data_IF_274988727220
#
_entry.id   IF_274988727220
#
_cell.length_a   1.000
_cell.length_b   1.000
_cell.length_c   1.000
_cell.angle_alpha   90.00
_cell.angle_beta   90.00
_cell.angle_gamma   90.00
#
_symmetry.space_group_name_H-M   'P 1'
#
loop_
_entity.id
_entity.type
_entity.pdbx_description
1 polymer ?
#
# COMPACT_ATOMS: atom_id res chain seq x y z
N UNK A 1 5.47 -15.40 -3.93
CA UNK A 1 4.53 -14.65 -4.56
C UNK A 1 5.02 -14.89 -6.58
N UNK A 2 3.83 -14.57 -7.03
CA UNK A 2 3.65 -14.52 -8.60
C UNK A 2 4.34 -12.89 -8.97
N UNK A 3 5.26 -12.92 -9.88
CA UNK A 3 5.23 -11.60 -10.54
C UNK A 3 4.61 -11.35 -11.47
N UNK A 4 3.55 -10.24 -11.51
CA UNK A 4 2.74 -10.07 -13.11
C UNK A 4 3.50 -9.25 -14.10
N UNK A 5 3.94 -10.10 -15.47
CA UNK A 5 4.89 -9.04 -16.18
C UNK A 5 3.68 -8.49 -17.41
N UNK A 6 2.63 -8.55 -17.47
CA UNK A 6 1.65 -8.23 -18.05
C UNK A 6 0.27 -8.24 -17.47
N UNK A 7 -0.49 -7.05 -17.36
CA UNK A 7 -1.33 -6.63 -16.47
C UNK A 7 -2.62 -6.58 -17.45
N UNK A 8 -3.50 -7.75 -17.76
CA UNK A 8 -4.64 -7.99 -18.47
C UNK A 8 -5.65 -7.13 -17.81
N UNK A 9 -7.09 -6.59 -18.83
CA UNK A 9 -7.73 -6.12 -18.19
C UNK A 9 -8.57 -6.51 -17.10
N UNK A 10 -8.80 -7.96 -17.10
CA UNK A 10 -9.57 -8.97 -16.45
C UNK A 10 -8.66 -9.08 -14.95
N UNK A 11 -7.36 -9.24 -15.14
CA UNK A 11 -6.67 -9.08 -13.46
C UNK A 11 -6.65 -8.03 -13.09
N UNK A 12 -6.59 -6.88 -14.05
CA UNK A 12 -6.59 -5.21 -13.30
C UNK A 12 -7.85 -5.17 -12.56
N UNK A 13 -9.27 -5.58 -13.08
CA UNK A 13 -10.11 -5.25 -12.57
C UNK A 13 -10.18 -6.19 -11.37
N UNK A 14 -10.36 -7.72 -11.20
CA UNK A 14 -9.38 -8.47 -9.73
C UNK A 14 -9.59 -7.56 -9.29
N UNK A 15 -7.81 -6.87 -9.35
CA UNK A 15 -6.70 -6.08 -8.60
C UNK A 15 -7.74 -5.08 -7.61
N UNK A 16 -8.35 -4.17 -8.44
CA UNK A 16 -8.81 -2.95 -8.44
C UNK A 16 -10.42 -3.26 -7.41
N UNK A 17 -11.02 -4.29 -7.80
CA UNK A 17 -12.33 -4.70 -6.86
C UNK A 17 -11.79 -4.66 -5.09
N UNK A 18 -10.22 -5.90 -5.32
CA UNK A 18 -10.35 -6.02 -4.15
C UNK A 18 -9.61 -5.06 -3.62
N UNK A 19 -8.87 -3.73 -3.80
CA UNK A 19 -8.13 -2.62 -3.47
C UNK A 19 -8.83 -1.90 -2.87
N UNK A 20 -10.64 -1.58 -3.87
CA UNK A 20 -11.26 -0.99 -3.16
C UNK A 20 -12.42 -0.96 -1.99
N UNK A 21 -11.74 -2.32 -1.75
CA UNK A 21 -12.67 -2.71 -0.31
C UNK A 21 -11.85 -1.83 0.91
N UNK A 22 -11.37 -1.15 0.40
CA UNK A 22 -9.79 -0.69 1.29
C UNK A 22 -9.08 0.37 1.10
N UNK A 23 -10.23 0.93 0.28
CA UNK A 23 -9.61 2.22 -0.96
C UNK A 23 -8.54 3.61 0.16
N UNK A 24 -9.06 3.75 0.93
CA UNK A 24 -8.25 4.82 2.00
C UNK A 24 -6.94 4.44 2.05
N UNK A 25 -6.21 3.00 2.05
CA UNK A 25 -5.29 2.89 2.41
C UNK A 25 -4.12 2.36 1.54
N UNK A 26 -5.91 1.86 -0.24
CA UNK A 26 -4.97 1.42 -1.13
C UNK A 26 -4.58 2.62 -2.73
N UNK A 27 -5.11 3.78 -1.59
CA UNK A 27 -5.01 4.84 -3.19
C UNK A 27 -4.34 5.04 -3.93
N UNK A 28 -2.51 4.76 -3.74
CA UNK A 28 -1.94 5.02 -4.05
C UNK A 28 -1.61 3.91 -5.27
N UNK A 29 -2.17 2.54 -4.81
CA UNK A 29 -1.86 1.24 -5.69
C UNK A 29 -2.84 1.47 -6.62
N UNK A 30 -4.61 1.74 -6.18
CA UNK A 30 -5.43 1.85 -7.27
C UNK A 30 -4.98 2.80 -8.18
N UNK A 31 -4.71 4.01 -7.87
CA UNK A 31 -4.09 5.50 -8.93
C UNK A 31 -3.29 4.46 -10.05
N UNK A 32 -1.99 3.43 -9.18
CA UNK A 32 -1.14 2.90 -9.97
C UNK A 32 -1.36 1.61 -11.36
N UNK A 33 -1.85 1.46 -11.10
CA UNK A 33 -2.89 0.27 -11.71
C UNK A 33 -4.02 1.09 -12.53
N UNK A 34 -4.88 1.75 -12.61
CA UNK A 34 -6.09 2.30 -13.10
C UNK A 34 -5.06 3.07 -14.02
N UNK A 35 -3.91 3.77 -14.13
CA UNK A 35 -2.98 4.29 -14.97
C UNK A 35 -2.09 3.37 -15.85
N UNK A 36 -2.14 2.08 -15.73
CA UNK A 36 -1.60 1.26 -16.19
C UNK A 36 0.06 1.58 -15.92
N UNK A 37 0.75 2.12 -15.11
CA UNK A 37 2.05 2.50 -14.74
C UNK A 37 3.23 0.88 -14.85
N UNK A 38 3.95 1.04 -15.17
CA UNK A 38 4.92 0.13 -15.86
C UNK A 38 5.72 -0.55 -14.05
N UNK A 39 5.27 -0.97 -13.01
CA UNK A 39 5.42 -0.93 -12.12
C UNK A 39 5.90 -2.14 -11.99
N UNK A 40 6.60 -3.05 -10.92
CA UNK A 40 7.00 -3.99 -10.52
C UNK A 40 5.62 -5.02 -9.88
N UNK A 41 5.01 -5.81 -9.75
CA UNK A 41 3.90 -5.86 -9.09
C UNK A 41 3.55 -7.59 -8.86
N UNK A 42 3.45 -8.05 -7.60
CA UNK A 42 3.22 -9.38 -7.40
C UNK A 42 1.80 -9.97 -6.73
N UNK A 43 1.27 -10.98 -7.32
CA UNK A 43 -0.01 -11.43 -6.56
C UNK A 43 0.36 -12.73 -6.01
N UNK A 44 -0.37 -13.26 -4.92
CA UNK A 44 -0.58 -14.52 -4.67
C UNK A 44 -0.77 -15.88 -5.81
N UNK A 45 -2.14 -15.58 -6.41
CA UNK A 45 -3.17 -16.29 -7.14
C UNK A 45 -3.63 -15.66 -8.28
N UNK A 46 -4.05 -16.24 -9.73
CA UNK A 46 -4.55 -15.60 -10.38
C UNK A 46 -6.17 -15.48 -10.61
N UNK A 47 -6.48 -16.86 -9.62
CA UNK A 47 -7.66 -17.05 -9.74
C UNK A 47 -8.59 -16.61 -8.16
N UNK A 48 -7.61 -16.56 -6.92
CA UNK A 48 -8.30 -16.45 -5.50
C UNK A 48 -6.78 -15.28 -5.18
N UNK A 49 -7.38 -13.62 -5.77
CA UNK A 49 -6.61 -12.94 -4.86
C UNK A 49 -6.48 -12.14 -3.54
N UNK A 50 -5.87 -12.39 -3.31
CA UNK A 50 -5.62 -12.28 -1.91
C UNK A 50 -4.41 -11.58 -1.11
N UNK A 51 -3.55 -11.26 -1.78
CA UNK A 51 -1.95 -10.37 -1.30
C UNK A 51 -1.96 -9.92 -2.68
N UNK A 52 -2.00 -8.85 -2.84
CA UNK A 52 -0.91 -7.88 -3.41
C UNK A 52 0.08 -7.32 -3.04
N UNK A 53 1.63 -7.45 -3.74
CA UNK A 53 2.73 -6.55 -3.20
C UNK A 53 3.09 -5.56 -4.69
N UNK A 54 2.75 -4.10 -4.90
CA UNK A 54 3.71 -3.14 -5.30
C UNK A 54 5.20 -2.66 -4.92
N UNK A 55 5.94 -2.54 -6.05
CA UNK A 55 7.56 -1.99 -5.84
C UNK A 55 7.33 -0.85 -7.01
N UNK A 56 7.86 0.33 -6.82
CA UNK A 56 8.40 1.42 -7.64
C UNK A 56 9.59 1.84 -7.30
N UNK A 57 10.30 1.90 -7.83
CA UNK A 57 11.62 2.53 -7.49
C UNK A 57 11.39 4.40 -8.01
N UNK A 58 11.83 5.02 -6.83
CA UNK A 58 11.65 6.48 -6.05
C UNK A 58 12.86 6.99 -6.76
N UNK A 59 14.19 6.00 -7.63
CA UNK A 59 15.35 7.32 -7.57
C UNK A 59 16.18 6.94 -6.10
N UNK A 60 15.51 6.51 -4.67
CA UNK A 60 16.58 6.18 -3.89
C UNK A 60 16.27 5.14 -2.50
N UNK A 61 14.86 4.66 -3.17
CA UNK A 61 14.22 3.58 -2.18
C UNK A 61 13.25 2.91 -3.57
N UNK A 62 12.73 1.31 -3.20
CA UNK A 62 11.65 0.93 -3.71
C UNK A 62 10.59 1.15 -2.47
N UNK A 63 9.74 1.97 -3.26
CA UNK A 63 8.38 2.27 -2.38
C UNK A 63 7.49 1.39 -3.18
N UNK A 64 7.02 0.79 -1.71
CA UNK A 64 6.23 -0.33 -1.60
C UNK A 64 5.11 -0.27 -0.90
N UNK A 65 4.43 -0.77 -1.39
CA UNK A 65 2.63 -0.77 -1.37
C UNK A 65 2.46 -2.01 -1.37
N UNK A 66 1.31 -2.50 -0.44
CA UNK A 66 0.39 -3.78 -0.58
C UNK A 66 -0.80 -3.95 0.15
N UNK A 67 -1.41 -5.28 -0.15
CA UNK A 67 -3.03 -5.35 0.07
C UNK A 67 -2.85 -7.17 0.48
N UNK A 68 -3.53 -7.52 1.64
CA UNK A 68 -3.61 -8.83 2.38
C UNK A 68 -4.88 -8.52 2.90
N UNK A 69 -5.77 -9.99 3.14
CA UNK A 69 -6.84 -9.99 3.59
C UNK A 69 -6.49 -10.69 4.98
N UNK A 70 -5.19 -10.95 5.04
CA UNK A 70 -4.71 -12.15 6.64
C UNK A 70 -3.58 -12.37 6.87
N UNK A 71 -3.21 -12.34 8.06
CA UNK A 71 -1.64 -12.41 8.72
C UNK A 71 -0.82 -13.39 8.11
N UNK A 72 -1.26 -14.28 7.45
CA UNK A 72 -0.42 -15.09 6.78
C UNK A 72 -0.07 -14.60 5.45
N UNK A 73 -0.68 -14.19 4.77
CA UNK A 73 -0.12 -13.29 3.63
C UNK A 73 0.77 -12.18 3.72
N UNK A 74 0.89 -11.73 5.21
CA UNK A 74 1.90 -10.81 5.65
C UNK A 74 3.66 -11.68 5.86
N UNK A 75 3.38 -12.58 6.46
CA UNK A 75 4.55 -13.79 5.90
C UNK A 75 5.20 -13.64 4.18
N UNK A 76 4.07 -14.03 3.88
CA UNK A 76 4.45 -14.47 2.13
C UNK A 76 5.16 -13.11 1.60
N UNK A 77 4.29 -12.12 2.16
CA UNK A 77 5.25 -10.32 1.81
C UNK A 77 6.43 -10.40 1.85
N UNK A 78 6.16 -10.89 3.64
CA UNK A 78 7.95 -10.33 4.04
C UNK A 78 8.78 -11.30 3.16
N UNK A 79 8.75 -12.61 3.08
CA UNK A 79 9.34 -13.56 2.34
C UNK A 79 9.97 -13.40 1.04
N UNK A 80 8.65 -12.58 0.07
CA UNK A 80 8.74 -11.60 -1.12
C UNK A 80 9.72 -10.95 -1.11
N UNK A 81 9.78 -9.91 0.25
CA UNK A 81 10.43 -8.72 0.35
C UNK A 81 12.17 -9.23 0.58
N UNK A 82 12.21 -10.42 1.29
CA UNK A 82 13.68 -11.05 1.62
C UNK A 82 14.35 -11.38 0.28
N UNK A 83 13.39 -12.12 -0.87
CA UNK A 83 13.92 -12.55 -2.16
C UNK A 83 14.59 -11.88 -2.99
N UNK A 84 13.95 -10.61 -2.60
CA UNK A 84 14.17 -9.57 -3.72
C UNK A 84 15.65 -9.04 -3.36
N UNK A 85 15.85 -8.74 -2.13
CA UNK A 85 17.46 -8.35 -1.30
C UNK A 85 17.24 -7.49 -1.48
N UNK A 86 16.59 -6.05 -1.50
CA UNK A 86 16.86 -4.39 -1.71
C UNK A 86 17.17 -3.97 -0.75
N UNK A 87 18.13 -3.13 -1.20
CA UNK A 87 19.13 -2.58 -0.27
C UNK A 87 17.88 -1.33 0.51
N UNK A 88 17.17 -0.59 -0.01
CA UNK A 88 16.41 0.48 0.05
C UNK A 88 15.30 0.20 0.02
N UNK A 89 14.06 0.28 1.27
CA UNK A 89 12.69 -0.31 0.86
C UNK A 89 11.64 0.48 1.78
N UNK A 90 11.09 1.72 1.50
CA UNK A 90 9.88 2.14 1.84
C UNK A 90 8.93 1.22 2.19
N UNK A 91 8.43 0.93 3.46
CA UNK A 91 7.15 -0.21 3.26
C UNK A 91 6.13 1.17 3.65
N UNK A 92 5.04 1.24 2.36
CA UNK A 92 3.76 1.93 2.83
C UNK A 92 2.44 0.38 3.20
N UNK A 93 2.24 0.78 4.23
CA UNK A 93 0.59 0.15 4.55
C UNK A 93 0.08 0.59 6.14
N UNK A 94 -0.98 -0.22 6.61
CA UNK A 94 -1.44 0.40 8.20
C UNK A 94 0.07 -0.09 9.31
N UNK A 95 -0.20 0.56 10.20
CA UNK A 95 0.60 0.11 11.11
C UNK A 95 1.04 -0.34 11.67
N UNK A 96 -0.14 -1.65 12.11
CA UNK A 96 0.42 -3.04 12.78
C UNK A 96 0.82 -3.93 11.31
N UNK A 97 0.23 -3.83 9.63
CA UNK A 97 0.96 -4.79 9.17
C UNK A 97 2.30 -4.66 8.86
N UNK A 98 2.84 -3.38 8.74
CA UNK A 98 4.20 -3.18 8.46
C UNK A 98 5.03 -3.53 9.60
N UNK A 99 4.37 -3.12 10.66
CA UNK A 99 5.36 -3.66 12.47
C UNK A 99 5.30 -5.60 12.21
N UNK A 100 4.41 -6.37 11.71
CA UNK A 100 4.01 -7.25 11.53
C UNK A 100 5.03 -7.86 10.39
N UNK A 101 5.01 -7.08 9.20
CA UNK A 101 6.33 -7.61 8.44
C UNK A 101 7.54 -7.34 9.17
N UNK A 102 8.00 -6.39 9.36
CA UNK A 102 9.23 -6.03 10.42
C UNK A 102 9.91 -6.81 11.01
N UNK A 103 9.08 -7.24 11.96
CA UNK A 103 9.21 -8.68 13.00
C UNK A 103 9.46 -9.85 12.41
N UNK A 104 8.75 -9.79 11.32
CA UNK A 104 8.91 -10.84 10.43
C UNK A 104 9.87 -11.16 9.38
N UNK A 105 10.83 -9.90 9.04
CA UNK A 105 11.85 -9.77 8.70
C UNK A 105 12.85 -9.55 9.69
N UNK A 106 13.06 -9.78 10.67
CA UNK A 106 13.85 -9.63 12.11
C UNK A 106 14.37 -8.20 11.98
N UNK A 107 13.69 -7.03 11.80
CA UNK A 107 13.99 -5.66 11.54
C UNK A 107 13.48 -4.89 13.02
N UNK A 108 14.00 -4.93 14.07
CA UNK A 108 13.74 -4.80 15.21
C UNK A 108 14.32 -2.88 15.28
N UNK A 109 13.12 -2.16 14.83
CA UNK A 109 13.31 -0.75 14.31
C UNK A 109 12.00 -0.05 15.26
N UNK A 110 12.55 0.78 16.15
CA UNK A 110 11.18 1.61 16.28
C UNK A 110 10.84 2.47 15.33
N UNK A 111 8.85 2.48 14.81
CA UNK A 111 8.22 2.54 13.57
C UNK A 111 7.59 3.43 14.57
N UNK A 112 7.62 4.93 13.83
CA UNK A 112 6.65 6.00 14.35
C UNK A 112 5.69 6.24 13.58
N UNK A 113 4.14 6.25 14.20
CA UNK A 113 3.27 6.51 13.29
C UNK A 113 2.92 7.72 13.31
N UNK A 114 3.07 7.77 11.81
CA UNK A 114 2.87 9.57 10.92
C UNK A 114 1.57 8.91 9.86
N UNK A 115 0.65 10.04 10.40
CA UNK A 115 -0.84 9.64 9.66
C UNK A 115 -1.22 10.97 9.05
N UNK A 116 -1.43 11.36 7.72
CA UNK A 116 -1.81 12.11 6.97
C UNK A 116 -2.75 12.06 5.64
N UNK A 117 -3.98 12.11 5.32
CA UNK A 117 -4.09 11.92 4.30
C UNK A 117 -5.18 12.90 3.73
N UNK A 118 -5.32 13.52 2.47
CA UNK A 118 -6.08 14.64 2.24
C UNK A 118 -6.70 14.08 0.94
N UNK A 119 -8.14 13.46 1.08
CA UNK A 119 -9.14 13.08 -0.44
C UNK A 119 -10.27 14.93 -0.77
N UNK A 120 -9.88 14.76 -2.38
CA UNK A 120 -10.08 15.65 -3.00
C UNK A 120 -11.29 15.40 -4.30
N UNK A 121 -12.53 14.92 -3.58
CA UNK A 121 -13.74 14.51 -4.35
C UNK A 121 -15.15 14.63 -3.07
N UNK A 122 -16.33 15.03 -3.20
CA UNK A 122 -17.34 15.06 -2.69
C UNK A 122 -18.12 13.80 -2.21
N UNK A 123 -17.91 12.94 -3.49
CA UNK A 123 -18.72 11.96 -3.97
C UNK A 123 -18.56 10.30 -3.53
N UNK A 124 -17.48 10.07 -2.27
CA UNK A 124 -17.63 8.60 -2.25
C UNK A 124 -18.17 8.11 -1.22
N UNK A 125 -18.55 7.01 -0.42
CA UNK A 125 -19.19 6.50 0.74
C UNK A 125 -17.85 5.98 1.17
N UNK A 126 -17.16 6.06 2.16
CA UNK A 126 -16.35 5.56 2.26
C UNK A 126 -16.18 4.48 3.70
N UNK A 127 -16.85 3.32 3.40
CA UNK A 127 -16.81 2.37 4.85
C UNK A 127 -15.85 1.79 4.94
N UNK A 128 -15.14 2.32 6.41
CA UNK A 128 -14.08 1.89 7.34
C UNK A 128 -14.46 1.25 8.63
N UNK A 129 -13.90 -0.05 8.55
CA UNK A 129 -14.26 -0.22 9.78
C UNK A 129 -13.26 -0.25 10.85
N UNK A 130 -14.07 0.51 11.73
CA UNK A 130 -13.59 0.45 12.93
C UNK A 130 -12.23 1.87 13.35
N UNK A 131 -12.60 2.96 12.47
CA UNK A 131 -11.98 4.06 12.83
C UNK A 131 -12.46 4.94 13.01
N UNK A 132 -12.44 6.11 13.71
CA UNK A 132 -13.20 7.61 13.97
C UNK A 132 -11.99 7.81 12.86
N UNK A 133 -12.08 8.18 11.84
CA UNK A 133 -11.29 9.19 10.64
C UNK A 133 -12.21 10.54 10.99
N UNK A 134 -11.67 11.69 11.51
CA UNK A 134 -12.08 12.82 11.09
C UNK A 134 -11.84 13.72 9.97
N UNK A 135 -12.72 14.24 9.39
CA UNK A 135 -12.75 15.19 8.07
C UNK A 135 -11.87 15.95 8.45
N UNK A 136 -10.49 16.63 8.18
CA UNK A 136 -9.80 17.38 7.74
C UNK A 136 -10.29 18.84 7.57
N UNK A 137 -10.53 19.85 7.69
CA UNK A 137 -11.10 21.17 7.06
C UNK A 137 -9.71 21.89 6.77
N UNK A 138 -9.70 23.14 6.19
CA UNK A 138 -8.77 23.90 6.06
C UNK A 138 -8.14 24.14 7.61
N UNK A 139 -8.65 24.60 8.03
CA UNK A 139 -8.44 24.97 9.76
C UNK A 139 -7.13 23.43 10.23
N UNK A 140 -7.21 22.67 9.75
CA UNK A 140 -6.43 21.75 9.92
C UNK A 140 -4.98 21.70 8.90
N UNK A 141 -4.66 22.57 8.28
CA UNK A 141 -4.20 22.52 7.35
C UNK A 141 -2.35 22.71 8.00
N UNK A 142 -2.29 23.49 9.12
CA UNK A 142 -0.84 23.90 9.36
C UNK A 142 -0.27 22.59 10.26
N UNK A 143 -1.26 21.52 10.56
CA UNK A 143 -0.95 20.50 11.47
C UNK A 143 -0.38 19.23 10.38
N UNK A 144 -1.48 19.58 9.13
CA UNK A 144 -1.25 18.19 7.98
C UNK A 144 0.08 18.47 7.20
N UNK A 145 0.38 19.69 7.13
CA UNK A 145 1.41 20.27 6.04
C UNK A 145 3.05 20.08 6.95
N UNK A 146 2.88 19.46 7.74
CA UNK A 146 4.05 19.08 9.08
C UNK A 146 4.13 17.81 8.34
N UNK A 147 3.09 17.09 7.54
CA UNK A 147 3.39 15.58 7.19
C UNK A 147 3.31 15.07 5.66
N UNK A 148 3.04 16.09 4.81
CA UNK A 148 2.63 16.38 3.43
C UNK A 148 4.45 16.05 3.15
N UNK A 149 4.76 15.36 1.94
CA UNK A 149 5.89 15.47 1.59
C UNK A 149 6.02 15.75 0.45
N UNK A 150 6.37 17.59 0.34
CA UNK A 150 6.80 17.72 -1.04
C UNK A 150 8.17 17.26 -1.85
N UNK A 151 7.40 16.89 -2.61
CA UNK A 151 8.39 16.58 -3.66
C UNK A 151 8.99 17.83 -4.49
N UNK A 152 10.36 18.75 -4.05
CA UNK A 152 10.59 19.99 -4.92
C UNK A 152 11.77 19.01 -6.22
#
# INVERSE_FOLDING_TARGET
MIKIEKLTNELKEKILNLLYTDEVYQVFLIHLIENNQQDILYINDYTHLETILHLKYDGNSYFTNFFTNDDKSLLSISNQLRSLNYKNILLAGKYEEVKTIMNFMNKNKAISLNKYYVYKNNNLKIQVNNSELKRATLDDFDIISLFLIDFF
#
